data_IF_636585690865
#
_entry.id   IF_636585690865
#
_cell.length_a   1.000
_cell.length_b   1.000
_cell.length_c   1.000
_cell.angle_alpha   90.00
_cell.angle_beta   90.00
_cell.angle_gamma   90.00
#
_symmetry.space_group_name_H-M   'P 1'
#
loop_
_entity.id
_entity.type
_entity.pdbx_description
1 polymer ?
#
# COMPACT_ATOMS: atom_id res chain seq x y z
N UNK A 1 23.87 -6.56 24.33
CA UNK A 1 22.35 -6.89 23.62
C UNK A 1 21.42 -5.81 23.61
N UNK A 2 21.13 -4.85 24.50
CA UNK A 2 20.42 -3.32 24.53
C UNK A 2 20.29 -2.72 23.44
N UNK A 3 21.71 -2.49 23.07
CA UNK A 3 22.03 -1.67 22.13
C UNK A 3 22.16 -2.03 20.18
N UNK A 4 21.64 -3.40 20.30
CA UNK A 4 21.49 -3.62 19.60
C UNK A 4 20.38 -3.88 18.72
N UNK A 5 19.46 -3.78 19.61
CA UNK A 5 18.02 -3.93 19.59
C UNK A 5 17.47 -2.45 19.57
N UNK A 6 18.03 -1.54 20.51
CA UNK A 6 17.57 -0.19 19.97
C UNK A 6 18.07 0.36 18.63
N UNK A 7 19.52 0.08 18.01
CA UNK A 7 19.33 0.34 17.12
C UNK A 7 18.37 -0.22 15.55
N UNK A 8 18.38 -1.26 15.89
CA UNK A 8 17.19 -1.98 14.94
C UNK A 8 15.75 -1.42 15.10
N UNK A 9 15.45 -0.96 16.17
CA UNK A 9 13.78 -0.09 16.61
C UNK A 9 14.23 1.41 15.71
N UNK A 10 15.13 1.93 15.54
CA UNK A 10 15.39 3.24 15.27
C UNK A 10 15.34 3.32 13.76
N UNK A 11 16.14 1.77 13.57
CA UNK A 11 16.29 1.83 11.94
C UNK A 11 14.65 1.60 11.32
N UNK A 12 13.68 0.95 11.49
CA UNK A 12 12.87 0.48 11.18
C UNK A 12 11.95 2.04 11.15
N UNK A 13 11.86 2.83 12.54
CA UNK A 13 11.06 3.85 12.62
C UNK A 13 11.91 4.67 11.44
N UNK A 14 13.27 4.89 11.45
CA UNK A 14 13.49 5.53 9.93
C UNK A 14 13.32 5.33 8.69
N UNK A 15 12.57 4.08 8.61
CA UNK A 15 12.26 3.02 7.46
C UNK A 15 10.88 3.84 7.19
N UNK A 16 10.30 3.85 7.93
CA UNK A 16 8.73 4.10 8.25
C UNK A 16 8.56 5.48 6.92
N UNK A 17 9.31 6.18 8.11
CA UNK A 17 9.37 7.85 7.76
C UNK A 17 9.67 7.95 6.23
N UNK A 18 10.32 7.07 5.60
CA UNK A 18 11.43 7.17 4.62
C UNK A 18 10.31 6.89 3.11
N UNK A 19 9.55 5.47 3.92
CA UNK A 19 8.39 4.66 3.19
C UNK A 19 7.33 6.07 2.45
N UNK A 20 7.41 6.82 3.81
CA UNK A 20 5.58 7.40 3.95
C UNK A 20 5.89 8.75 3.07
N UNK A 21 7.25 9.15 2.68
CA UNK A 21 7.55 10.60 2.24
C UNK A 21 7.52 10.02 0.20
N UNK A 22 8.08 9.13 0.63
CA UNK A 22 7.58 8.38 -0.81
C UNK A 22 6.36 7.80 -1.61
N UNK A 23 5.71 6.55 -0.45
CA UNK A 23 4.71 6.90 -0.81
C UNK A 23 3.19 7.53 -0.38
N UNK A 24 3.55 8.84 -0.28
CA UNK A 24 2.66 9.83 -0.06
C UNK A 24 2.75 11.05 -0.60
N UNK A 25 4.00 11.28 -1.76
CA UNK A 25 4.44 12.37 -2.18
C UNK A 25 3.64 13.36 -2.63
N UNK A 26 3.46 14.72 -2.35
CA UNK A 26 2.78 15.80 -2.88
C UNK A 26 1.37 15.81 -2.02
N UNK A 27 0.68 14.43 -1.04
CA UNK A 27 -0.29 14.45 -0.40
C UNK A 27 0.45 14.84 1.11
N UNK A 28 0.35 16.20 1.14
CA UNK A 28 0.34 17.07 2.73
C UNK A 28 -0.47 16.38 4.01
N UNK A 29 -1.51 16.14 3.33
CA UNK A 29 -2.37 15.66 4.40
C UNK A 29 -2.11 14.68 4.98
N UNK A 30 -1.67 13.49 3.66
CA UNK A 30 -1.67 12.08 3.96
C UNK A 30 -0.31 12.19 4.92
N UNK A 31 0.77 12.69 4.47
CA UNK A 31 2.17 13.25 4.88
C UNK A 31 2.03 13.23 6.80
N UNK A 32 1.34 14.31 6.74
CA UNK A 32 0.79 14.52 8.24
C UNK A 32 0.72 13.51 8.93
N UNK A 33 -0.90 13.31 8.39
CA UNK A 33 -1.06 12.52 9.11
C UNK A 33 -0.36 10.65 9.80
N UNK A 34 -0.30 10.44 8.16
CA UNK A 34 0.82 9.32 8.48
C UNK A 34 1.99 9.73 9.29
N UNK A 35 2.52 10.56 9.57
CA UNK A 35 3.71 11.01 10.41
C UNK A 35 3.24 11.09 11.67
N UNK A 36 2.18 11.53 12.23
CA UNK A 36 1.30 11.94 13.30
C UNK A 36 1.52 10.53 13.78
N UNK A 37 0.79 9.66 13.38
CA UNK A 37 0.11 8.17 13.41
C UNK A 37 1.61 7.25 13.85
N UNK A 38 2.86 7.21 13.12
CA UNK A 38 3.78 6.86 13.13
C UNK A 38 4.59 7.07 15.00
N UNK A 39 4.55 8.35 15.07
CA UNK A 39 5.55 9.16 16.20
C UNK A 39 4.25 8.82 17.21
N UNK A 40 3.15 9.10 17.37
CA UNK A 40 2.16 8.21 18.05
C UNK A 40 2.22 7.14 18.91
N UNK A 41 2.27 5.59 17.68
CA UNK A 41 2.60 4.33 18.19
C UNK A 41 3.58 4.40 19.09
N UNK A 42 4.79 4.75 18.13
CA UNK A 42 6.31 4.80 19.12
C UNK A 42 6.53 5.18 20.61
N UNK A 43 5.70 6.40 20.75
CA UNK A 43 5.48 6.81 22.27
C UNK A 43 4.41 6.22 22.96
N UNK A 44 3.16 5.86 22.62
CA UNK A 44 2.73 4.73 23.41
C UNK A 44 3.41 3.75 23.86
N UNK A 45 4.04 3.17 23.05
CA UNK A 45 4.96 1.61 23.44
C UNK A 45 6.59 2.25 24.08
N UNK A 46 6.72 3.30 24.19
CA UNK A 46 8.30 3.94 24.59
C UNK A 46 8.46 3.44 26.09
N UNK A 47 7.76 2.75 26.83
CA UNK A 47 8.11 2.08 28.55
C UNK A 47 8.26 0.63 28.39
N UNK A 48 7.60 -0.02 27.04
CA UNK A 48 8.11 -1.58 27.59
C UNK A 48 9.64 -1.71 27.53
N UNK A 49 9.66 -2.77 28.60
CA UNK A 49 11.10 -3.12 29.20
C UNK A 49 11.18 -4.44 28.68
N UNK A 50 10.29 -5.59 28.36
CA UNK A 50 9.78 -6.57 27.78
C UNK A 50 10.84 -7.09 26.91
N UNK A 51 12.03 -7.30 26.49
CA UNK A 51 12.80 -7.77 25.19
C UNK A 51 11.81 -8.08 24.09
N UNK A 52 11.00 -9.69 24.04
CA UNK A 52 10.30 -10.16 23.32
C UNK A 52 9.28 -9.38 23.11
N UNK A 53 8.43 -8.15 23.84
CA UNK A 53 7.76 -7.65 23.33
C UNK A 53 8.29 -6.45 21.95
N UNK A 54 8.83 -5.98 22.92
CA UNK A 54 9.85 -4.93 21.90
C UNK A 54 10.57 -5.54 20.45
N UNK A 55 10.83 -7.01 20.14
CA UNK A 55 10.72 -7.44 19.02
C UNK A 55 9.59 -7.73 18.55
N UNK A 56 8.58 -8.36 18.79
CA UNK A 56 6.99 -8.39 18.60
C UNK A 56 6.49 -7.15 17.73
N UNK A 57 6.84 -5.85 18.27
CA UNK A 57 6.51 -4.59 18.17
C UNK A 57 6.88 -4.16 17.43
N UNK A 58 8.21 -4.42 16.62
CA UNK A 58 9.50 -4.20 15.96
C UNK A 58 8.80 -4.88 14.23
N UNK A 59 8.79 -5.97 14.21
CA UNK A 59 8.23 -7.15 13.55
C UNK A 59 7.35 -6.33 12.96
N UNK A 60 5.98 -6.00 13.80
CA UNK A 60 5.05 -5.87 13.50
C UNK A 60 5.10 -4.45 12.45
N UNK A 61 5.92 -3.50 13.16
CA UNK A 61 6.06 -2.22 12.16
C UNK A 61 6.83 -2.27 11.18
N UNK A 62 7.92 -3.49 10.96
CA UNK A 62 8.58 -4.00 9.89
C UNK A 62 7.13 -4.26 8.79
N UNK A 63 6.30 -5.51 9.15
CA UNK A 63 5.13 -5.62 8.39
C UNK A 63 4.28 -4.44 7.77
N UNK A 64 4.26 -3.13 8.57
CA UNK A 64 3.55 -2.21 8.21
C UNK A 64 4.25 -1.51 7.24
N UNK A 65 5.49 -1.24 7.48
CA UNK A 65 6.48 -0.51 6.17
C UNK A 65 6.22 -1.44 5.00
N UNK A 66 6.49 -3.15 4.96
CA UNK A 66 6.31 -3.36 4.24
C UNK A 66 4.80 -3.12 3.16
N UNK A 67 3.83 -3.38 4.23
CA UNK A 67 2.57 -3.11 3.03
C UNK A 67 2.32 -1.48 2.59
N UNK A 68 2.70 -0.80 3.50
CA UNK A 68 2.36 0.49 2.67
C UNK A 68 3.26 0.26 1.83
N UNK A 69 4.66 0.51 1.59
CA UNK A 69 5.41 0.70 0.31
C UNK A 69 4.47 -0.32 -0.90
N UNK A 70 4.44 -1.52 -0.92
CA UNK A 70 4.06 -2.45 -1.65
C UNK A 70 2.56 -2.35 -1.91
N UNK A 71 1.26 -1.87 -1.54
CA UNK A 71 0.49 -2.24 -1.78
C UNK A 71 -0.43 -0.83 -1.43
N UNK A 72 0.04 0.29 -1.29
CA UNK A 72 -0.47 1.96 -1.71
C UNK A 72 -0.09 2.23 -2.88
N UNK A 73 -1.10 2.89 -3.97
CA UNK A 73 -0.76 3.67 -5.29
C UNK A 73 -1.79 4.68 -4.81
N UNK A 74 -1.12 6.10 -5.18
CA UNK A 74 -1.72 7.42 -4.66
C UNK A 74 -2.06 7.67 -6.34
N UNK A 75 -3.19 8.27 -6.63
CA UNK A 75 -4.30 8.92 -7.51
C UNK A 75 -4.12 9.89 -7.75
N UNK A 76 -4.29 10.81 -8.45
CA UNK A 76 -4.39 12.48 -8.51
C UNK A 76 -5.19 12.73 -10.14
N UNK A 77 -5.86 13.56 -9.72
CA UNK A 77 -6.70 14.08 -11.05
C UNK A 77 -6.02 15.01 -12.02
N UNK A 78 -5.27 14.71 -12.97
CA UNK A 78 -4.56 15.60 -14.07
C UNK A 78 -5.82 16.41 -15.02
N UNK A 79 -6.63 16.44 -14.87
CA UNK A 79 -7.75 16.68 -15.47
C UNK A 79 -9.23 16.22 -15.31
N UNK A 80 -10.18 17.16 -16.08
CA UNK A 80 -11.65 16.93 -15.54
C UNK A 80 -12.01 15.40 -16.20
N UNK A 81 -12.09 14.89 -14.90
CA UNK A 81 -12.59 13.23 -15.00
C UNK A 81 -11.01 12.39 -15.65
N UNK A 82 -9.89 12.37 -15.48
CA UNK A 82 -9.03 12.15 -15.62
C UNK A 82 -7.61 11.77 -14.71
N UNK A 83 -7.26 10.93 -14.35
CA UNK A 83 -6.76 10.42 -13.19
C UNK A 83 -5.33 9.52 -13.75
N UNK A 84 -4.02 10.46 -13.14
CA UNK A 84 -2.93 9.36 -12.99
C UNK A 84 -2.82 8.79 -11.43
N UNK A 85 -2.49 7.61 -11.95
CA UNK A 85 -1.81 6.60 -10.95
C UNK A 85 -0.28 6.70 -10.76
N UNK A 86 -0.10 6.97 -9.27
CA UNK A 86 1.76 7.06 -9.32
C UNK A 86 2.00 5.94 -9.14
N UNK A 87 2.77 4.84 -10.01
CA UNK A 87 3.10 3.17 -9.86
C UNK A 87 4.59 3.58 -9.95
N UNK A 88 5.22 2.81 -8.59
CA UNK A 88 6.58 2.70 -8.02
C UNK A 88 6.55 1.70 -8.45
N UNK A 89 8.14 1.00 -8.88
CA UNK A 89 8.33 -0.38 -8.98
C UNK A 89 8.09 -1.03 -7.76
N UNK A 90 7.83 -1.01 -6.88
CA UNK A 90 7.34 -1.86 -5.62
C UNK A 90 5.97 -2.30 -5.80
N UNK A 91 5.36 -1.60 -6.30
CA UNK A 91 3.90 -2.34 -6.37
C UNK A 91 3.09 -2.32 -7.91
N UNK A 92 4.79 -2.39 -8.72
CA UNK A 92 4.24 -3.32 -9.86
C UNK A 92 3.55 -3.98 -9.79
N UNK A 93 3.33 -5.15 -10.35
CA UNK A 93 2.82 -6.79 -10.49
C UNK A 93 3.05 -6.92 -12.18
N UNK A 94 3.74 -7.78 -11.93
CA UNK A 94 3.82 -8.50 -13.67
C UNK A 94 2.15 -8.59 -14.03
N UNK A 95 1.98 -8.16 -15.18
CA UNK A 95 0.84 -8.70 -16.09
C UNK A 95 0.44 -9.86 -16.13
N UNK A 96 -0.23 -9.82 -15.51
CA UNK A 96 -1.71 -11.56 -15.68
C UNK A 96 -2.35 -10.66 -16.87
N UNK A 97 -2.34 -11.46 -18.73
CA UNK A 97 -3.12 -11.52 -19.55
C UNK A 97 -4.59 -11.50 -18.56
N UNK A 98 -5.32 -10.46 -19.33
CA UNK A 98 -6.75 -10.02 -18.86
C UNK A 98 -7.26 -11.50 -19.73
N UNK A 99 -7.92 -11.86 -18.41
CA UNK A 99 -8.96 -13.06 -19.39
C UNK A 99 -10.53 -12.21 -19.60
N UNK A 100 -10.86 -12.55 -20.59
CA UNK A 100 -12.02 -12.20 -21.35
C UNK A 100 -12.64 -13.12 -20.61
N UNK A 101 -13.20 -11.90 -20.12
CA UNK A 101 -15.48 -12.81 -19.24
C UNK A 101 -15.92 -12.78 -20.34
N UNK A 102 -16.48 -14.05 -20.99
CA UNK A 102 -17.19 -14.81 -22.15
C UNK A 102 -18.39 -13.56 -21.62
N UNK A 103 -18.52 -12.62 -22.72
CA UNK A 103 -19.79 -11.75 -22.36
C UNK A 103 -21.22 -12.78 -22.83
N UNK A 104 -22.25 -12.88 -22.13
CA UNK A 104 -23.12 -13.86 -22.30
C UNK A 104 -23.87 -12.95 -22.92
N UNK A 105 -23.75 -12.46 -24.22
CA UNK A 105 -24.65 -12.30 -25.07
C UNK A 105 -25.16 -13.07 -25.84
N UNK A 106 -26.36 -13.71 -25.04
CA UNK A 106 -27.83 -14.54 -25.71
C UNK A 106 -27.94 -13.84 -27.46
N UNK A 107 -26.97 -14.26 -28.07
CA UNK A 107 -28.20 -14.09 -29.49
C UNK A 107 -28.72 -15.22 -30.37
N UNK A 108 -29.74 -15.89 -29.30
CA UNK A 108 -30.52 -16.36 -30.62
C UNK A 108 -31.43 -15.32 -31.36
N UNK A 109 -30.49 -15.13 -32.45
CA UNK A 109 -31.20 -15.32 -33.89
C UNK A 109 -31.76 -16.19 -34.81
N UNK A 110 -32.95 -16.47 -33.98
CA UNK A 110 -33.98 -17.38 -34.87
C UNK A 110 -34.06 -16.48 -36.03
N UNK A 111 -33.87 -16.88 -37.20
CA UNK A 111 -34.31 -16.70 -38.46
C UNK A 111 -35.65 -18.06 -39.07
N UNK A 112 -36.85 -17.94 -39.02
CA UNK A 112 -37.74 -18.63 -39.42
C UNK A 112 -38.33 -17.70 -40.57
N UNK A 113 -38.45 -18.55 -41.86
CA UNK A 113 -39.58 -18.08 -43.23
C UNK A 113 -38.79 -17.33 -44.24
N UNK A 114 -38.89 -18.40 -45.56
CA UNK A 114 -39.79 -19.50 -45.69
C UNK A 114 -40.28 -19.18 -47.47
N UNK A 115 -40.50 -19.92 -48.16
CA UNK A 115 -40.01 -19.85 -49.58
C UNK A 115 -39.85 -19.19 -50.53
N UNK A 116 -39.47 -19.68 -51.88
CA UNK A 116 -40.28 -20.53 -52.99
C UNK A 116 -39.90 -21.58 -53.43
#
# INVERSE_FOLDING_TARGET
MGDSLRREVLRVFKQLHRTRLKTFEGDEYALQVVRDKINNEYRKYKNVTNQAAIEELNKFAQEVEHEVRTTVIQAFETAPGRVALRITPDVLVDNMPYKNQKDNKSSKVKTKDGKD
#
